data_IF_647593610955
#
_entry.id   IF_647593610955
#
_cell.length_a   1.000
_cell.length_b   1.000
_cell.length_c   1.000
_cell.angle_alpha   90.00
_cell.angle_beta   90.00
_cell.angle_gamma   90.00
#
_symmetry.space_group_name_H-M   'P 1'
#
loop_
_entity.id
_entity.type
_entity.pdbx_description
1 polymer ?
#
# COMPACT_ATOMS: atom_id res chain seq x y z
N UNK A 1 1.40 6.89 1.86
CA UNK A 1 2.66 6.22 3.29
C UNK A 1 3.46 6.88 4.51
N UNK A 2 3.83 8.02 3.80
CA UNK A 2 4.71 9.02 4.79
C UNK A 2 3.72 9.48 6.12
N UNK A 3 2.28 9.83 6.16
CA UNK A 3 1.44 10.80 6.55
C UNK A 3 0.57 9.36 7.73
N UNK A 4 1.21 8.12 6.92
CA UNK A 4 0.28 6.79 8.13
C UNK A 4 -0.08 7.13 9.63
N UNK A 5 1.18 7.71 10.39
CA UNK A 5 0.38 8.05 11.67
C UNK A 5 -0.21 8.99 12.30
N UNK A 6 -0.35 9.91 11.04
CA UNK A 6 -1.28 11.20 11.12
C UNK A 6 -2.15 11.95 10.19
N UNK A 7 -2.28 10.66 9.68
CA UNK A 7 -3.12 10.98 7.90
C UNK A 7 -4.21 12.37 7.71
N UNK A 8 -4.45 12.81 9.04
CA UNK A 8 -4.91 14.41 8.99
C UNK A 8 -4.37 15.78 8.47
N UNK A 9 -3.03 15.13 8.69
CA UNK A 9 -1.82 16.33 8.55
C UNK A 9 -1.48 16.55 7.10
N UNK A 10 -2.38 15.06 6.39
CA UNK A 10 -1.58 15.48 5.36
C UNK A 10 -1.70 16.42 3.90
N UNK A 11 -1.20 16.53 3.27
CA UNK A 11 -1.16 17.77 2.37
C UNK A 11 -2.24 17.82 1.07
N UNK A 12 -2.32 16.61 0.94
CA UNK A 12 -3.38 15.68 0.22
C UNK A 12 -5.33 16.08 0.75
N UNK A 13 -4.84 16.22 1.88
CA UNK A 13 -6.35 16.41 2.63
C UNK A 13 -6.74 17.90 3.46
N UNK A 14 -5.83 18.75 1.99
CA UNK A 14 -6.30 20.00 2.61
C UNK A 14 -7.09 20.89 1.67
N UNK A 15 -7.57 21.67 1.87
CA UNK A 15 -8.42 22.28 0.76
C UNK A 15 -7.91 23.01 -0.18
N UNK A 16 -6.62 23.12 -0.16
CA UNK A 16 -5.78 23.46 -1.67
C UNK A 16 -5.30 22.19 -2.49
N UNK A 17 -6.05 20.97 -1.83
CA UNK A 17 -6.07 19.94 -2.63
C UNK A 17 -7.36 19.17 -2.95
N UNK A 18 -7.55 17.83 -2.48
CA UNK A 18 -8.26 17.16 -1.99
C UNK A 18 -10.33 17.59 -1.23
N UNK A 19 -9.34 18.18 -0.46
CA UNK A 19 -10.36 18.94 0.93
C UNK A 19 -9.67 17.69 1.74
N UNK A 20 -10.87 18.21 2.95
CA UNK A 20 -10.46 17.81 4.26
C UNK A 20 -11.61 16.71 4.89
N UNK A 21 -12.00 16.60 6.22
CA UNK A 21 -13.56 16.55 6.54
C UNK A 21 -14.38 16.93 5.78
N UNK A 22 -15.85 15.80 5.95
CA UNK A 22 -16.82 16.35 5.94
C UNK A 22 -17.55 17.47 7.16
N UNK A 23 -18.35 18.56 6.66
CA UNK A 23 -18.65 19.61 8.06
C UNK A 23 -20.04 19.44 8.10
N UNK A 24 -21.25 19.75 8.19
CA UNK A 24 -22.65 19.87 8.07
C UNK A 24 -22.96 18.45 7.47
N UNK A 25 -23.84 18.06 7.94
CA UNK A 25 -24.33 16.80 7.37
C UNK A 25 -23.30 15.64 6.73
N UNK A 26 -21.68 15.84 7.41
CA UNK A 26 -20.78 14.81 6.45
C UNK A 26 -20.35 15.46 4.84
N UNK A 27 -20.81 16.37 4.61
CA UNK A 27 -20.63 17.53 3.15
C UNK A 27 -19.01 17.85 2.90
N UNK A 28 -18.69 17.74 1.79
CA UNK A 28 -17.31 18.03 1.51
C UNK A 28 -17.73 19.29 1.63
N UNK A 29 -16.75 20.61 1.90
CA UNK A 29 -17.11 21.90 1.31
C UNK A 29 -15.68 22.66 1.49
N UNK A 30 -14.56 21.77 1.21
CA UNK A 30 -13.20 22.18 0.68
C UNK A 30 -12.89 21.53 -0.75
N UNK A 31 -11.40 22.01 -1.04
CA UNK A 31 -10.86 21.25 -1.84
C UNK A 31 -11.94 20.87 -3.18
N UNK A 32 -11.06 20.20 -4.13
CA UNK A 32 -11.65 20.37 -5.45
C UNK A 32 -13.07 19.94 -5.34
N UNK A 33 -13.53 18.51 -5.00
CA UNK A 33 -14.44 18.17 -4.99
C UNK A 33 -15.77 19.02 -3.97
N UNK A 34 -15.30 20.41 -3.54
CA UNK A 34 -16.19 21.02 -2.38
C UNK A 34 -17.94 21.21 -3.24
N UNK A 35 -18.87 21.20 -2.10
CA UNK A 35 -19.80 20.89 -2.62
C UNK A 35 -20.58 20.45 -3.83
N UNK A 36 -20.18 19.54 -4.12
CA UNK A 36 -20.24 18.25 -5.07
C UNK A 36 -21.57 18.21 -5.37
N UNK A 37 -22.25 17.48 -5.99
CA UNK A 37 -23.93 16.67 -5.66
C UNK A 37 -23.98 15.45 -6.36
N UNK A 38 -24.03 14.76 -6.34
CA UNK A 38 -24.03 12.88 -6.11
C UNK A 38 -25.44 12.51 -6.63
N UNK A 39 -25.36 11.89 -8.06
CA UNK A 39 -26.40 11.44 -8.21
C UNK A 39 -26.54 9.78 -8.20
N UNK A 40 -25.44 9.00 -7.81
CA UNK A 40 -25.05 7.70 -7.18
C UNK A 40 -25.07 7.84 -5.91
N UNK A 41 -25.58 6.69 -5.10
CA UNK A 41 -26.45 5.85 -5.35
C UNK A 41 -27.62 6.55 -5.61
N UNK A 42 -27.99 7.85 -4.90
CA UNK A 42 -29.10 8.56 -5.32
C UNK A 42 -28.85 9.97 -4.89
N UNK A 43 -29.18 11.19 -5.48
CA UNK A 43 -29.17 12.27 -4.95
C UNK A 43 -28.63 13.07 -3.45
N UNK A 44 -27.50 13.03 -3.46
CA UNK A 44 -26.70 13.70 -2.28
C UNK A 44 -25.12 14.37 -2.39
N UNK A 45 -24.97 15.54 -1.23
CA UNK A 45 -23.68 15.98 -1.38
C UNK A 45 -22.72 14.62 -1.08
N UNK A 46 -21.77 15.22 -2.22
CA UNK A 46 -20.04 14.41 -1.51
C UNK A 46 -20.06 14.08 -0.04
N UNK A 47 -20.27 13.02 0.96
CA UNK A 47 -19.73 13.20 2.15
C UNK A 47 -18.38 12.02 2.74
N UNK A 48 -17.80 12.89 3.32
CA UNK A 48 -16.82 12.49 4.25
C UNK A 48 -16.74 12.37 5.46
N UNK A 49 -16.52 11.37 5.86
CA UNK A 49 -16.50 11.32 7.87
C UNK A 49 -15.14 10.37 8.54
N UNK A 50 -14.33 11.45 8.32
CA UNK A 50 -12.87 11.09 9.10
C UNK A 50 -13.45 10.41 10.66
N UNK A 51 -12.85 9.34 10.95
CA UNK A 51 -12.32 8.63 12.00
C UNK A 51 -12.89 9.51 13.57
N UNK A 52 -12.46 8.98 14.45
CA UNK A 52 -12.14 9.87 15.63
C UNK A 52 -12.14 10.93 15.87
N UNK A 53 -13.02 11.51 16.44
CA UNK A 53 -13.47 13.51 16.55
C UNK A 53 -12.96 14.05 15.08
N UNK A 54 -13.15 13.51 13.77
CA UNK A 54 -12.82 13.96 12.56
C UNK A 54 -11.65 13.96 12.15
N UNK A 55 -10.27 13.47 12.73
CA UNK A 55 -9.52 13.13 11.88
C UNK A 55 -9.02 11.38 11.82
N UNK A 56 -8.74 10.85 10.54
CA UNK A 56 -8.64 9.55 9.82
C UNK A 56 -7.47 8.94 11.40
N UNK A 57 -7.83 7.85 11.76
CA UNK A 57 -6.54 7.31 12.72
C UNK A 57 -5.11 6.92 12.34
N UNK A 58 -4.34 6.03 12.44
CA UNK A 58 -3.13 5.73 12.15
C UNK A 58 -3.34 4.51 10.64
N UNK A 59 -2.63 4.80 9.60
CA UNK A 59 -3.19 2.96 8.99
C UNK A 59 -2.32 2.44 9.37
N UNK A 60 -1.76 1.07 8.27
CA UNK A 60 -0.46 0.49 8.34
C UNK A 60 0.56 1.32 7.97
N UNK A 61 1.48 0.81 9.32
CA UNK A 61 2.63 1.27 8.73
C UNK A 61 3.66 0.58 7.13
N UNK A 62 4.51 1.92 6.39
CA UNK A 62 5.04 1.26 5.54
C UNK A 62 6.41 0.49 5.49
N UNK A 63 6.43 0.09 7.12
CA UNK A 63 7.81 -1.23 7.41
C UNK A 63 6.77 -2.64 7.08
N UNK A 64 5.22 -2.17 7.69
CA UNK A 64 4.76 -3.19 7.59
C UNK A 64 4.15 -3.61 6.04
N UNK A 65 4.33 -2.82 5.46
CA UNK A 65 3.60 -3.17 3.71
C UNK A 65 4.98 -3.11 3.60
N UNK A 66 6.34 -3.37 3.92
CA UNK A 66 7.38 -3.42 2.95
C UNK A 66 7.43 -5.15 3.63
N UNK A 67 7.09 -5.39 4.93
CA UNK A 67 7.25 -6.94 5.07
C UNK A 67 6.75 -7.78 4.27
N UNK A 68 5.31 -7.46 4.36
CA UNK A 68 4.75 -8.56 3.34
C UNK A 68 4.90 -8.44 1.89
N UNK A 69 5.31 -7.34 1.30
CA UNK A 69 5.80 -7.45 -0.04
C UNK A 69 7.08 -7.93 -0.13
N UNK A 70 8.11 -8.19 0.77
CA UNK A 70 9.15 -9.45 0.91
C UNK A 70 8.88 -10.82 1.12
N UNK A 71 7.79 -11.42 2.20
CA UNK A 71 7.27 -12.23 2.42
C UNK A 71 6.13 -13.17 1.55
N UNK A 72 5.34 -12.16 1.10
CA UNK A 72 4.15 -12.89 0.20
C UNK A 72 5.35 -13.34 -1.04
N UNK A 73 4.84 -14.60 -1.13
CA UNK A 73 5.49 -15.09 -2.45
C UNK A 73 4.06 -15.54 -3.73
N UNK A 74 2.98 -15.31 -3.08
CA UNK A 74 1.81 -15.99 -3.81
C UNK A 74 1.10 -14.65 -3.93
N UNK A 75 0.03 -15.02 -5.04
CA UNK A 75 -1.10 -13.87 -5.25
C UNK A 75 -2.03 -14.15 -4.40
N UNK A 76 -2.14 -15.35 -3.57
CA UNK A 76 -3.43 -15.51 -2.81
C UNK A 76 -2.85 -15.25 -1.29
N UNK A 77 -1.44 -15.14 -1.17
CA UNK A 77 -1.06 -14.55 0.06
C UNK A 77 -0.95 -13.03 -0.20
N UNK A 78 -0.36 -11.89 -0.87
CA UNK A 78 -0.34 -11.37 -1.49
C UNK A 78 -2.09 -10.27 -1.11
N UNK A 79 -2.50 -10.63 -2.06
CA UNK A 79 -3.61 -10.39 -2.16
C UNK A 79 -4.47 -9.95 -1.02
N UNK A 80 -5.10 -10.80 -0.14
CA UNK A 80 -5.07 -10.66 1.71
C UNK A 80 -4.89 -9.87 2.43
N UNK A 81 -3.60 -10.15 2.11
CA UNK A 81 -2.55 -9.21 3.46
C UNK A 81 -2.65 -7.51 2.59
N UNK A 82 -2.92 -6.68 1.57
CA UNK A 82 -3.14 -5.82 0.87
C UNK A 82 -4.47 -5.19 1.25
N UNK A 83 -5.48 -6.36 0.83
CA UNK A 83 -6.58 -5.71 0.93
C UNK A 83 -7.49 -5.52 2.38
N UNK A 84 -7.04 -6.72 3.01
CA UNK A 84 -7.63 -6.34 4.61
C UNK A 84 -6.34 -5.72 5.57
N UNK A 85 -6.05 -5.12 4.92
CA UNK A 85 -4.70 -3.80 6.08
C UNK A 85 -4.95 -2.53 5.28
N UNK A 86 -4.02 -2.23 4.46
CA UNK A 86 -3.84 -0.89 3.93
C UNK A 86 -5.08 -0.62 3.01
N UNK A 87 -5.87 -1.52 2.32
CA UNK A 87 -7.17 -1.07 1.46
C UNK A 87 -8.43 -0.81 2.50
N UNK A 88 -8.62 -1.78 3.53
CA UNK A 88 -9.84 -1.55 3.64
C UNK A 88 -10.06 -0.18 4.67
N UNK A 89 -8.40 -0.75 5.47
CA UNK A 89 -8.60 0.99 6.32
C UNK A 89 -8.70 2.29 5.99
N UNK A 90 -8.07 2.47 4.60
CA UNK A 90 -8.27 3.76 4.40
C UNK A 90 -9.84 3.98 3.97
N UNK A 91 -10.57 3.15 3.17
CA UNK A 91 -11.60 3.76 2.85
C UNK A 91 -12.55 3.90 4.35
N UNK A 92 -12.11 2.81 5.33
CA UNK A 92 -13.38 3.07 6.43
C UNK A 92 -12.40 4.71 7.10
N UNK A 93 -11.60 5.05 7.39
CA UNK A 93 -11.10 5.81 8.04
C UNK A 93 -11.44 7.39 7.49
N UNK A 94 -11.53 7.49 5.99
CA UNK A 94 -11.95 8.55 5.50
C UNK A 94 -13.79 8.54 5.67
N UNK A 95 -14.22 7.23 5.42
CA UNK A 95 -15.73 7.55 5.61
C UNK A 95 -16.71 8.16 4.57
N UNK A 96 -18.13 8.72 4.82
CA UNK A 96 -18.91 8.95 4.25
C UNK A 96 -18.71 7.79 2.94
N UNK A 97 -19.08 8.54 1.35
CA UNK A 97 -18.59 7.58 0.66
C UNK A 97 -17.76 6.89 0.04
N UNK A 98 -17.10 7.25 0.70
CA UNK A 98 -15.44 6.56 0.65
C UNK A 98 -15.40 5.00 1.60
N UNK A 99 -16.49 4.74 2.18
CA UNK A 99 -16.91 3.58 3.26
C UNK A 99 -17.45 2.57 2.47
N UNK A 100 -18.01 3.39 1.55
CA UNK A 100 -19.35 2.71 0.36
C UNK A 100 -18.91 2.11 -0.29
N UNK A 101 -19.87 0.76 -1.25
CA UNK A 101 -20.01 0.71 -2.28
C UNK A 101 -19.78 1.52 -3.62
N UNK A 102 -19.75 2.96 -3.38
CA UNK A 102 -19.74 3.42 -4.38
C UNK A 102 -18.66 4.89 -3.98
N UNK A 103 -17.75 4.29 -3.68
CA UNK A 103 -16.25 5.06 -3.09
C UNK A 103 -15.79 5.40 -4.13
N UNK A 104 -15.83 5.44 -5.67
CA UNK A 104 -14.95 5.96 -6.77
C UNK A 104 -16.07 7.25 -6.94
N UNK A 105 -17.10 7.59 -5.92
CA UNK A 105 -17.63 9.34 -6.26
C UNK A 105 -16.65 10.53 -5.34
N UNK A 106 -15.82 9.86 -4.62
CA UNK A 106 -15.07 10.56 -3.93
C UNK A 106 -13.01 10.32 -5.00
N UNK A 107 -12.81 11.38 -4.83
CA UNK A 107 -11.40 11.48 -5.77
C UNK A 107 -10.44 10.77 -4.93
N UNK A 108 -10.57 10.71 -4.32
CA UNK A 108 -9.40 10.03 -2.82
C UNK A 108 -9.33 8.54 -3.24
N UNK A 109 -10.77 8.06 -4.13
CA UNK A 109 -10.05 6.60 -4.23
C UNK A 109 -9.45 6.21 -5.03
N UNK A 110 -9.35 7.10 -6.16
CA UNK A 110 -8.23 6.78 -7.05
C UNK A 110 -6.81 6.87 -7.12
N UNK A 111 -7.16 8.36 -6.00
CA UNK A 111 -5.02 8.21 -5.39
C UNK A 111 -4.99 7.34 -4.91
N UNK A 112 -5.80 6.66 -3.77
CA UNK A 112 -5.64 5.39 -3.00
C UNK A 112 -5.52 4.06 -3.48
N UNK A 113 -6.22 4.12 -5.01
CA UNK A 113 -6.04 2.77 -5.54
C UNK A 113 -4.71 2.84 -6.56
N UNK A 114 -4.43 4.36 -7.08
CA UNK A 114 -3.17 3.95 -7.83
C UNK A 114 -1.76 3.63 -6.45
N UNK A 115 -2.25 4.21 -5.29
CA UNK A 115 -1.00 3.30 -4.22
C UNK A 115 -1.38 2.01 -4.25
N UNK A 116 -2.28 1.55 -4.43
CA UNK A 116 -2.18 -0.02 -3.67
C UNK A 116 -1.72 -0.67 -5.47
N UNK A 117 -2.12 -0.24 -6.28
CA UNK A 117 -1.15 -0.75 -7.84
C UNK A 117 0.36 -0.30 -7.83
N UNK A 118 0.60 0.34 -6.72
CA UNK A 118 1.87 0.45 -6.80
C UNK A 118 2.83 -0.02 -6.26
N UNK A 119 2.16 -0.26 -5.06
CA UNK A 119 2.01 -1.63 -3.90
C UNK A 119 2.42 -3.38 -4.51
N UNK A 120 1.26 -3.45 -5.35
CA UNK A 120 1.31 -4.45 -6.34
C UNK A 120 2.60 -4.57 -7.28
N UNK A 121 2.76 -3.28 -7.73
CA UNK A 121 3.96 -3.27 -8.98
C UNK A 121 5.15 -3.50 -8.32
N UNK A 122 5.38 -3.09 -6.78
CA UNK A 122 6.08 -3.58 -6.18
C UNK A 122 6.75 -5.02 -5.76
N UNK A 123 5.46 -5.24 -5.70
CA UNK A 123 5.71 -7.20 -5.29
C UNK A 123 5.54 -8.04 -6.15
N UNK A 124 5.03 -7.86 -7.23
CA UNK A 124 5.26 -7.61 -8.96
C UNK A 124 7.33 -7.85 -9.20
N UNK A 125 7.72 -6.92 -8.46
CA UNK A 125 8.98 -6.62 -9.14
C UNK A 125 10.39 -7.19 -7.92
N UNK A 126 9.28 -8.04 -7.16
CA UNK A 126 10.62 -8.22 -6.12
C UNK A 126 11.04 -9.78 -6.59
N UNK A 127 12.70 -9.54 -6.69
CA UNK A 127 13.54 -10.69 -7.26
C UNK A 127 13.41 -11.61 -6.11
N UNK A 128 13.31 -12.89 -7.14
CA UNK A 128 13.28 -14.79 -6.79
C UNK A 128 14.69 -14.48 -6.14
N UNK A 129 15.58 -15.31 -5.11
CA UNK A 129 16.87 -15.48 -4.88
C UNK A 129 17.51 -16.01 -5.40
N UNK A 130 16.89 -17.06 -6.94
CA UNK A 130 17.41 -17.88 -7.80
C UNK A 130 17.33 -17.34 -9.13
N UNK A 131 17.50 -15.75 -9.05
CA UNK A 131 17.46 -15.27 -10.46
C UNK A 131 16.03 -15.42 -11.99
N UNK A 132 14.77 -16.25 -10.98
CA UNK A 132 14.11 -16.94 -11.89
C UNK A 132 12.72 -15.54 -11.73
N UNK A 133 12.00 -15.58 -12.96
CA UNK A 133 11.06 -14.50 -12.56
C UNK A 133 10.43 -14.12 -11.74
N UNK A 134 10.59 -12.63 -11.09
CA UNK A 134 9.39 -12.23 -10.36
C UNK A 134 8.31 -11.99 -9.97
N UNK A 135 7.26 -11.89 -8.73
CA UNK A 135 5.82 -12.01 -9.08
C UNK A 135 5.16 -11.59 -10.29
N UNK A 136 5.66 -10.63 -11.24
CA UNK A 136 4.84 -10.12 -12.33
C UNK A 136 3.68 -11.45 -12.86
N UNK A 137 4.03 -12.29 -13.03
CA UNK A 137 3.25 -13.18 -14.07
C UNK A 137 2.57 -13.96 -13.17
N UNK A 138 2.01 -13.88 -11.43
CA UNK A 138 1.89 -14.59 -10.44
C UNK A 138 -0.02 -14.23 -10.78
N UNK A 139 -0.66 -15.23 -10.84
CA UNK A 139 -2.19 -15.32 -10.91
C UNK A 139 -2.47 -16.43 -10.14
N UNK A 140 -2.64 -16.78 -8.87
CA UNK A 140 -2.57 -17.77 -8.19
C UNK A 140 -3.87 -17.62 -7.20
N UNK A 141 -4.50 -18.91 -6.48
CA UNK A 141 -5.91 -18.79 -5.83
C UNK A 141 -7.02 -18.76 -5.93
N UNK A 142 -7.66 -18.77 -5.49
CA UNK A 142 -9.38 -18.73 -5.92
C UNK A 142 -10.01 -17.90 -6.54
N UNK A 143 -11.00 -17.18 -6.90
CA UNK A 143 -11.95 -16.46 -7.28
C UNK A 143 -13.05 -15.78 -6.01
N UNK A 144 -13.78 -14.72 -6.17
CA UNK A 144 -14.58 -14.65 -5.00
C UNK A 144 -15.65 -16.05 -4.60
N UNK A 145 -15.66 -16.71 -6.31
CA UNK A 145 -16.87 -17.75 -5.97
C UNK A 145 -15.84 -19.39 -5.96
N UNK A 146 -14.64 -19.02 -5.91
CA UNK A 146 -14.11 -20.44 -5.58
C UNK A 146 -13.73 -21.41 -6.51
N UNK A 147 -14.06 -20.70 -7.54
CA UNK A 147 -13.76 -20.41 -8.85
C UNK A 147 -12.00 -20.52 -9.30
N UNK A 148 -11.68 -21.17 -10.04
CA UNK A 148 -9.96 -21.23 -10.12
C UNK A 148 -9.89 -19.53 -11.19
N UNK A 149 -8.67 -19.09 -10.74
CA UNK A 149 -8.33 -17.53 -11.40
C UNK A 149 -7.22 -18.05 -12.45
N UNK A 150 -6.73 -17.71 -13.57
CA UNK A 150 -5.25 -17.68 -14.21
C UNK A 150 -4.98 -16.48 -14.81
N UNK A 151 -3.63 -16.07 -15.22
CA UNK A 151 -3.40 -15.06 -16.91
C UNK A 151 -4.29 -15.08 -17.61
N UNK A 152 -5.18 -16.14 -18.03
CA UNK A 152 -5.89 -16.03 -19.39
C UNK A 152 -7.34 -16.15 -18.45
N UNK A 153 -7.86 -15.62 -17.50
CA UNK A 153 -9.08 -15.32 -16.83
C UNK A 153 -9.14 -13.94 -17.14
N UNK A 154 -10.35 -13.25 -17.75
CA UNK A 154 -10.65 -12.30 -18.26
C UNK A 154 -11.30 -11.13 -17.31
N UNK A 155 -10.60 -9.87 -17.07
CA UNK A 155 -11.17 -9.37 -16.28
C UNK A 155 -12.37 -8.56 -16.39
N UNK A 156 -13.04 -9.29 -15.46
CA UNK A 156 -14.77 -9.13 -15.53
C UNK A 156 -15.59 -7.69 -16.33
N UNK A 157 -15.24 -6.18 -15.85
CA UNK A 157 -15.67 -5.28 -16.44
C UNK A 157 -14.62 -4.86 -17.57
N UNK A 158 -13.85 -5.20 -18.32
CA UNK A 158 -13.20 -5.15 -19.53
C UNK A 158 -13.54 -6.18 -20.66
N UNK A 159 -13.37 -7.59 -20.25
CA UNK A 159 -13.63 -8.54 -20.92
C UNK A 159 -11.83 -9.07 -22.22
N UNK A 160 -11.23 -8.55 -20.98
CA UNK A 160 -9.72 -8.50 -21.49
C UNK A 160 -8.90 -9.68 -20.68
N UNK A 161 -8.09 -10.49 -20.90
CA UNK A 161 -7.51 -11.50 -20.05
C UNK A 161 -6.04 -10.39 -19.41
N UNK A 162 -6.35 -11.18 -17.93
CA UNK A 162 -5.35 -10.57 -16.93
C UNK A 162 -4.18 -10.49 -17.26
N UNK A 163 -3.88 -11.25 -18.14
CA UNK A 163 -1.91 -11.01 -18.59
C UNK A 163 -1.70 -9.66 -19.60
N UNK A 164 -2.81 -9.08 -20.01
CA UNK A 164 -2.60 -8.00 -20.94
C UNK A 164 -2.70 -6.61 -19.54
N UNK A 165 -2.78 -6.95 -18.57
CA UNK A 165 -2.85 -5.89 -17.55
C UNK A 165 -1.38 -6.15 -16.52
N UNK A 166 -0.96 -7.13 -16.55
CA UNK A 166 -0.09 -7.21 -15.34
C UNK A 166 1.41 -6.75 -15.29
N UNK A 167 2.30 -6.37 -16.45
CA UNK A 167 3.55 -5.38 -17.01
C UNK A 167 2.94 -3.98 -17.53
N UNK A 168 3.28 -2.94 -16.57
CA UNK A 168 3.79 -1.81 -16.36
C UNK A 168 4.83 -1.11 -17.32
N UNK A 169 4.53 -0.01 -18.32
CA UNK A 169 4.95 0.22 -19.41
C UNK A 169 5.12 -0.71 -20.89
N UNK A 170 4.19 -1.67 -20.77
CA UNK A 170 3.84 -2.45 -22.08
C UNK A 170 2.44 -2.61 -22.08
N UNK A 171 2.23 -2.85 -23.62
CA UNK A 171 0.37 -2.96 -23.96
C UNK A 171 -0.46 -1.46 -23.83
N UNK A 172 -1.20 -2.01 -23.18
CA UNK A 172 -1.96 -1.18 -22.56
C UNK A 172 -2.12 -0.26 -21.37
N UNK A 173 -0.91 -0.74 -20.80
CA UNK A 173 -0.48 -0.33 -19.43
C UNK A 173 0.60 0.59 -19.69
N UNK A 174 0.80 1.75 -20.51
CA UNK A 174 1.77 2.48 -20.75
C UNK A 174 2.36 3.69 -20.25
N UNK A 175 2.33 3.12 -19.00
CA UNK A 175 3.12 3.88 -17.62
C UNK A 175 3.87 3.13 -16.54
N UNK A 176 4.24 4.02 -16.05
CA UNK A 176 5.09 3.52 -14.52
C UNK A 176 5.45 4.76 -13.69
N UNK A 177 5.88 3.88 -12.37
CA UNK A 177 5.58 5.02 -11.24
C UNK A 177 7.50 5.14 -10.94
N UNK A 178 7.50 6.21 -10.34
CA UNK A 178 8.80 6.77 -10.32
C UNK A 178 10.12 6.27 -9.56
N UNK A 179 9.92 5.07 -9.03
CA UNK A 179 10.77 4.19 -8.12
C UNK A 179 10.91 2.57 -7.99
N UNK A 180 11.24 2.13 -10.06
CA UNK A 180 11.70 0.98 -10.30
C UNK A 180 12.81 0.34 -10.18
N UNK A 181 13.17 -0.67 -9.41
CA UNK A 181 13.99 -1.45 -9.48
C UNK A 181 13.71 -2.47 -10.09
N UNK A 182 14.97 -2.07 -11.17
CA UNK A 182 14.88 -2.88 -12.44
C UNK A 182 15.16 -1.65 -13.35
N UNK A 183 15.99 -2.68 -14.62
CA UNK A 183 17.13 -1.69 -15.61
C UNK A 183 16.04 -0.25 -16.05
N UNK A 184 16.39 1.28 -15.93
CA UNK A 184 16.09 1.85 -16.68
C UNK A 184 16.15 1.89 -18.01
N UNK A 185 16.22 0.71 -18.83
CA UNK A 185 16.71 0.71 -20.06
C UNK A 185 15.12 0.97 -20.39
N UNK A 186 15.08 2.34 -20.87
CA UNK A 186 14.47 2.83 -21.92
C UNK A 186 13.14 2.29 -22.06
N UNK A 187 12.33 3.54 -21.54
CA UNK A 187 11.44 4.81 -22.49
C UNK A 187 11.98 5.94 -23.24
N UNK A 188 13.30 5.37 -23.99
CA UNK A 188 12.92 6.44 -24.78
C UNK A 188 13.75 5.69 -26.67
N UNK A 189 13.45 6.05 -27.47
CA UNK A 189 14.15 6.45 -28.49
C UNK A 189 15.35 6.98 -28.05
N UNK A 190 16.20 6.16 -27.75
CA UNK A 190 17.58 6.44 -27.50
C UNK A 190 18.40 7.81 -27.27
N UNK A 191 19.44 7.47 -26.41
CA UNK A 191 20.41 8.51 -26.14
C UNK A 191 20.21 9.24 -24.34
N UNK A 192 21.11 8.59 -23.93
CA UNK A 192 22.52 8.66 -23.10
C UNK A 192 21.90 9.98 -22.28
N UNK A 193 21.91 9.88 -20.98
CA UNK A 193 22.65 10.77 -19.51
C UNK A 193 21.79 9.50 -18.34
N UNK A 194 22.75 8.74 -17.85
CA UNK A 194 22.56 8.28 -16.32
C UNK A 194 22.64 9.62 -15.55
N UNK A 195 21.45 10.21 -14.62
CA UNK A 195 21.09 10.89 -13.21
C UNK A 195 20.03 11.27 -13.35
N UNK A 196 19.23 10.29 -12.73
CA UNK A 196 17.88 10.47 -12.10
C UNK A 196 16.98 9.30 -10.99
N UNK A 197 18.11 8.90 -10.12
CA UNK A 197 17.75 8.01 -9.14
C UNK A 197 17.00 8.37 -7.99
N UNK A 198 17.77 9.79 -7.44
CA UNK A 198 17.46 10.54 -5.90
C UNK A 198 16.62 11.28 -5.36
N UNK A 199 15.43 10.93 -5.63
CA UNK A 199 14.64 11.53 -4.66
C UNK A 199 12.99 10.87 -4.16
N UNK A 200 13.24 10.16 -4.94
CA UNK A 200 12.06 8.55 -4.39
C UNK A 200 12.17 7.49 -4.13
N UNK A 201 13.23 7.38 -4.47
CA UNK A 201 13.91 5.79 -4.33
C UNK A 201 14.95 6.23 -2.43
N UNK A 202 15.37 7.35 -2.54
CA UNK A 202 15.75 7.38 -1.03
C UNK A 202 14.67 7.31 -0.29
N UNK A 203 13.32 7.45 -0.35
CA UNK A 203 12.55 6.78 0.93
C UNK A 203 12.66 5.25 1.10
N UNK A 204 12.22 4.35 0.18
CA UNK A 204 12.15 3.01 0.32
C UNK A 204 13.82 2.42 0.55
N UNK A 205 14.99 2.89 0.02
CA UNK A 205 16.44 2.54 0.46
C UNK A 205 16.27 3.08 1.96
N UNK A 206 16.00 4.00 2.20
CA UNK A 206 15.74 4.82 3.50
C UNK A 206 15.07 4.00 5.06
N UNK A 207 13.87 3.76 4.73
CA UNK A 207 13.10 2.67 5.17
C UNK A 207 14.32 1.35 5.10
N UNK A 208 14.17 0.57 4.16
CA UNK A 208 15.24 -0.67 4.55
C UNK A 208 16.03 -0.49 5.20
N UNK A 209 17.25 0.36 4.90
CA UNK A 209 18.41 0.86 5.34
C UNK A 209 18.32 1.35 6.85
N UNK A 210 17.04 1.63 7.27
CA UNK A 210 16.95 1.91 8.83
C UNK A 210 16.58 0.66 9.29
N UNK A 211 15.85 -0.15 8.61
CA UNK A 211 15.24 -1.41 9.32
C UNK A 211 16.65 -2.55 9.21
N UNK A 212 17.60 -2.56 7.97
CA UNK A 212 18.38 -3.29 8.33
C UNK A 212 19.50 -2.54 9.31
N UNK A 213 19.94 -1.40 9.92
CA UNK A 213 20.51 -0.74 10.63
C UNK A 213 19.73 -1.31 12.00
N UNK A 214 18.53 -1.13 12.43
CA UNK A 214 17.58 -1.58 13.62
C UNK A 214 18.35 -2.64 14.08
N UNK A 215 17.62 -3.79 13.09
CA UNK A 215 17.29 -5.26 13.39
C UNK A 215 18.86 -6.20 12.86
N UNK A 216 20.04 -5.38 12.28
CA UNK A 216 21.18 -5.95 11.94
C UNK A 216 21.39 -7.31 13.22
N UNK A 217 21.37 -6.58 14.56
CA UNK A 217 22.26 -7.08 15.39
C UNK A 217 20.75 -8.68 15.99
N UNK A 218 19.59 -8.52 15.49
CA UNK A 218 18.88 -9.75 15.72
C UNK A 218 18.44 -10.21 14.34
N UNK A 219 19.03 -10.80 13.53
CA UNK A 219 18.96 -11.71 12.15
C UNK A 219 17.77 -12.31 11.97
N UNK A 220 17.22 -13.38 13.28
CA UNK A 220 16.10 -14.27 13.17
C UNK A 220 15.33 -13.02 13.02
N UNK A 221 14.85 -12.22 13.74
CA UNK A 221 13.90 -11.24 13.23
C UNK A 221 13.74 -10.38 12.15
N UNK A 222 15.01 -9.88 11.72
CA UNK A 222 15.40 -9.36 10.02
C UNK A 222 14.37 -10.10 9.30
N UNK A 223 15.31 -11.45 9.31
CA UNK A 223 14.91 -12.82 8.13
C UNK A 223 13.37 -13.10 8.16
N UNK A 224 12.88 -13.12 9.81
CA UNK A 224 11.29 -13.38 10.16
C UNK A 224 10.59 -12.33 8.73
N UNK A 225 10.85 -10.71 9.09
CA UNK A 225 10.13 -9.53 8.66
C UNK A 225 10.11 -9.13 7.30
N UNK A 226 11.75 -9.31 6.69
CA UNK A 226 12.26 -8.43 6.00
C UNK A 226 13.51 -9.52 5.31
N UNK A 227 12.85 -11.15 4.67
CA UNK A 227 13.80 -12.12 4.43
C UNK A 227 14.56 -11.34 3.23
N UNK A 228 14.16 -10.25 2.32
CA UNK A 228 14.93 -9.90 0.95
C UNK A 228 15.78 -9.03 1.17
N UNK A 229 15.69 -8.22 2.55
CA UNK A 229 16.69 -7.16 3.27
C UNK A 229 17.54 -7.62 3.66
N UNK A 230 17.58 -9.01 4.41
CA UNK A 230 18.25 -9.72 5.15
C UNK A 230 19.59 -10.38 3.74
N UNK A 231 18.92 -10.66 2.89
CA UNK A 231 19.48 -10.93 2.05
C UNK A 231 20.21 -10.46 1.41
N UNK A 232 19.88 -9.11 1.10
CA UNK A 232 20.45 -7.84 0.90
C UNK A 232 21.56 -7.47 1.31
N UNK A 233 21.78 -7.58 2.84
CA UNK A 233 22.61 -7.58 3.82
C UNK A 233 23.88 -8.09 3.86
N UNK A 234 23.11 -9.73 3.73
CA UNK A 234 24.27 -10.51 3.69
C UNK A 234 25.16 -10.86 2.83
N UNK A 235 24.90 -10.21 1.51
CA UNK A 235 25.23 -10.04 0.34
C UNK A 235 26.02 -8.83 0.21
N UNK A 236 25.92 -8.20 1.41
CA UNK A 236 26.43 -6.72 1.14
C UNK A 236 26.45 -5.77 0.01
N UNK A 237 25.43 -5.96 -0.22
CA UNK A 237 24.63 -4.94 -1.04
C UNK A 237 23.88 -3.83 -0.54
N UNK A 238 23.39 -3.52 0.64
CA UNK A 238 23.04 -2.51 1.41
C UNK A 238 23.75 -2.81 2.76
N UNK A 239 24.68 -1.64 2.81
CA UNK A 239 25.43 -1.41 4.02
C UNK A 239 24.02 -0.70 5.49
N UNK A 240 24.25 -1.30 6.44
CA UNK A 240 23.60 -1.12 7.69
C UNK A 240 24.00 0.24 7.81
N UNK A 241 23.78 1.40 7.46
CA UNK A 241 24.29 2.94 7.81
C UNK A 241 22.99 3.58 8.47
N UNK A 242 23.74 4.32 10.38
CA UNK A 242 22.92 4.58 11.35
C UNK A 242 22.92 6.37 10.71
N UNK A 243 22.42 6.66 9.14
CA UNK A 243 22.25 8.02 9.19
C UNK A 243 21.27 8.21 7.92
N UNK A 244 20.15 8.60 8.05
CA UNK A 244 19.75 10.26 8.06
C UNK A 244 18.44 10.94 7.92
N UNK A 245 17.71 10.16 9.86
CA UNK A 245 16.61 10.83 9.81
C UNK A 245 17.28 11.71 11.03
N UNK A 246 17.23 12.87 11.60
CA UNK A 246 17.49 13.64 12.15
C UNK A 246 15.79 14.19 12.85
N UNK A 247 14.84 13.37 12.46
CA UNK A 247 13.60 13.21 12.86
C UNK A 247 13.18 12.62 14.06
N UNK A 248 12.26 13.04 14.89
CA UNK A 248 11.75 12.10 16.05
C UNK A 248 10.89 10.48 15.83
N UNK A 249 11.66 9.83 15.52
CA UNK A 249 11.61 8.27 15.21
C UNK A 249 10.42 8.08 16.70
N UNK A 250 9.66 7.12 16.04
CA UNK A 250 8.21 6.70 17.02
C UNK A 250 8.03 5.51 16.86
N UNK A 251 7.49 4.80 17.78
CA UNK A 251 6.57 3.73 17.94
C UNK A 251 5.49 3.32 16.79
N UNK A 252 5.79 1.83 16.27
CA UNK A 252 5.24 2.06 15.56
C UNK A 252 3.40 1.76 16.06
N UNK A 253 2.26 2.45 16.05
CA UNK A 253 1.03 2.23 16.36
C UNK A 253 0.41 0.93 16.41
N UNK A 254 -0.12 0.65 16.85
CA UNK A 254 -1.25 -0.70 16.06
C UNK A 254 -2.48 -0.23 15.30
N UNK A 255 -2.52 -0.93 13.91
CA UNK A 255 -3.03 -0.97 13.02
C UNK A 255 -4.34 -0.52 13.16
N UNK A 256 -5.33 -0.01 12.65
CA UNK A 256 -6.47 -0.13 12.82
C UNK A 256 -7.02 -1.19 12.11
N UNK A 257 -8.46 -1.25 13.06
CA UNK A 257 -8.93 -2.68 12.21
C UNK A 257 -10.73 -2.89 11.62
N UNK A 258 -10.55 -4.04 10.12
CA UNK A 258 -12.09 -4.01 9.58
C UNK A 258 -13.18 -3.50 10.35
N UNK A 259 -14.13 -2.61 10.18
CA UNK A 259 -15.15 -3.26 11.21
C UNK A 259 -16.40 -4.44 10.65
N UNK A 260 -17.03 -4.90 11.38
CA UNK A 260 -18.04 -6.33 10.80
C UNK A 260 -18.74 -5.93 10.00
N UNK A 261 -19.19 -4.66 9.76
CA UNK A 261 -19.83 -4.02 8.44
C UNK A 261 -19.53 -3.72 7.14
N UNK A 262 -17.74 -3.34 7.39
CA UNK A 262 -16.83 -3.68 5.85
C UNK A 262 -16.52 -4.98 5.41
N UNK A 263 -16.38 -6.01 6.55
CA UNK A 263 -16.59 -7.52 6.51
C UNK A 263 -17.43 -8.18 5.48
N UNK A 264 -18.96 -7.87 6.09
CA UNK A 264 -19.76 -8.48 5.84
C UNK A 264 -20.23 -7.49 4.60
N UNK A 265 -19.92 -6.20 4.38
CA UNK A 265 -20.26 -6.16 2.53
C UNK A 265 -19.75 -6.37 1.73
N UNK A 266 -18.04 -6.73 2.36
CA UNK A 266 -17.44 -7.33 0.97
C UNK A 266 -16.99 -8.86 1.48
N UNK A 267 -17.95 -9.53 2.09
CA UNK A 267 -18.38 -10.81 2.03
C UNK A 267 -17.02 -11.86 2.36
N UNK A 268 -15.64 -10.64 3.10
CA UNK A 268 -14.66 -11.08 3.60
C UNK A 268 -14.67 -12.36 4.33
N UNK A 269 -13.91 -13.40 4.56
CA UNK A 269 -14.09 -14.65 5.28
C UNK A 269 -13.18 -14.26 6.83
N UNK A 270 -13.91 -14.01 7.69
CA UNK A 270 -13.43 -13.49 9.06
C UNK A 270 -12.24 -14.22 9.53
N UNK A 271 -12.06 -15.17 9.44
CA UNK A 271 -10.81 -15.87 10.05
C UNK A 271 -9.89 -15.53 8.81
N UNK A 272 -9.24 -15.32 7.50
CA UNK A 272 -8.37 -14.50 7.03
C UNK A 272 -8.08 -13.08 7.15
N UNK A 273 -9.39 -12.36 7.70
CA UNK A 273 -8.86 -11.14 7.80
C UNK A 273 -8.29 -11.26 9.49
N UNK A 274 -9.00 -12.03 10.12
CA UNK A 274 -7.85 -12.12 11.52
C UNK A 274 -6.88 -12.41 11.37
N UNK A 275 -6.32 -13.55 10.69
CA UNK A 275 -5.19 -13.81 10.57
C UNK A 275 -4.24 -12.49 10.28
N UNK A 276 -4.40 -11.73 9.11
CA UNK A 276 -3.63 -10.03 8.98
C UNK A 276 -3.44 -9.46 10.00
N UNK A 277 -4.66 -9.47 10.38
CA UNK A 277 -4.94 -8.22 11.99
C UNK A 277 -3.98 -8.46 12.88
N UNK A 278 -3.85 -10.27 12.69
CA UNK A 278 -2.96 -10.43 14.02
C UNK A 278 -1.38 -10.70 13.81
N UNK A 279 -1.31 -10.63 12.44
CA UNK A 279 0.11 -11.16 12.03
C UNK A 279 0.55 -9.08 11.71
N UNK A 280 -0.24 -8.34 11.64
CA UNK A 280 0.50 -6.87 11.73
C UNK A 280 0.52 -6.80 12.95
N UNK A 281 -0.61 -7.21 14.11
CA UNK A 281 -0.46 -7.25 15.59
C UNK A 281 1.40 -7.28 16.00
N UNK A 282 1.61 -8.65 15.73
CA UNK A 282 2.67 -9.44 16.04
C UNK A 282 3.91 -8.59 15.48
N UNK A 283 3.62 -7.86 14.13
CA UNK A 283 5.02 -7.34 13.54
C UNK A 283 5.40 -6.41 14.34
N UNK A 284 3.99 -4.98 15.06
CA UNK A 284 3.90 -4.12 15.70
C UNK A 284 4.94 -4.79 16.90
N UNK A 285 4.72 -5.61 17.48
CA UNK A 285 4.86 -6.01 19.03
C UNK A 285 6.78 -6.50 18.56
N UNK A 286 7.00 -6.83 17.52
CA UNK A 286 8.25 -7.80 17.51
C UNK A 286 9.36 -6.33 17.10
N UNK A 287 8.57 -5.39 16.39
CA UNK A 287 9.54 -3.88 16.65
C UNK A 287 9.71 -3.21 17.53
N UNK A 288 8.32 -3.71 18.40
CA UNK A 288 8.50 -2.73 19.74
C UNK A 288 9.87 -3.15 20.62
N UNK A 289 9.77 -4.55 20.56
CA UNK A 289 10.72 -5.51 21.44
C UNK A 289 12.11 -5.25 20.79
N UNK A 290 12.41 -4.91 19.73
CA UNK A 290 13.32 -5.10 19.28
C UNK A 290 14.09 -3.43 19.10
N UNK A 291 13.39 -2.81 19.47
CA UNK A 291 13.49 -1.17 20.02
C UNK A 291 13.23 -0.49 18.41
N UNK A 292 12.70 -1.12 17.50
CA UNK A 292 12.69 0.07 16.46
C UNK A 292 11.50 1.21 16.52
N UNK A 293 11.82 1.84 15.64
CA UNK A 293 11.13 3.38 15.89
C UNK A 293 11.34 4.10 14.49
N UNK A 294 9.74 3.67 13.65
CA UNK A 294 9.83 4.24 12.06
C UNK A 294 10.30 5.82 12.30
N UNK A 295 10.66 6.11 11.23
CA UNK A 295 10.84 7.56 11.00
C UNK A 295 9.84 8.04 9.97
N UNK A 296 8.81 7.63 9.98
CA UNK A 296 7.96 7.83 9.68
C UNK A 296 6.40 8.37 10.47
#
# INVERSE_FOLDING_TARGET
MRDYRVPASSQVLTSAWVGGNGQSNNCVTNGVQANWQMTYPSAHCLRRQFGNNGNPTSWYSPEYIQSFIQRDTTMAQFRPDLEYSLHGVVHINIGGDMYQTYSPNDVIFWLHHANLDRIWWQWQNVASSNGALNNMWRMDGPNFDNSAISLSSNVVAYNEPINTVMQLGYGKMCFQYTNAPGPASAMSRRSGSTDLVNSVASGITNLISNVASTLNSDKALLEKWFPKTAEEVANHYIVPVATLWAGNKKEIPYPATLTPEWIAMHKFKQADVQRVENDARQFVNDMKKAGYKSPY
#
